data_IF_047633860180
#
_entry.id   IF_047633860180
#
_cell.length_a   1.000
_cell.length_b   1.000
_cell.length_c   1.000
_cell.angle_alpha   90.00
_cell.angle_beta   90.00
_cell.angle_gamma   90.00
#
_symmetry.space_group_name_H-M   'P 1'
#
loop_
_entity.id
_entity.type
_entity.pdbx_description
1 polymer ?
#
# COMPACT_ATOMS: atom_id res chain seq x y z
N UNK A 1 -18.47 31.41 71.45
CA UNK A 1 -17.91 29.87 72.34
C UNK A 1 -19.13 28.71 72.02
N UNK A 2 -18.50 28.17 71.56
CA UNK A 2 -19.37 26.86 71.14
C UNK A 2 -18.17 25.89 71.73
N UNK A 3 -18.78 24.92 72.37
CA UNK A 3 -17.59 23.83 72.89
C UNK A 3 -18.68 22.50 72.09
N UNK A 4 -17.65 21.66 70.96
CA UNK A 4 -18.11 20.53 70.32
C UNK A 4 -17.69 19.18 71.30
N UNK A 5 -18.45 18.84 72.02
CA UNK A 5 -17.92 17.26 72.52
C UNK A 5 -18.43 16.12 71.60
N UNK A 6 -16.82 15.84 71.27
CA UNK A 6 -16.80 14.59 70.48
C UNK A 6 -17.33 13.07 71.31
N UNK A 7 -18.02 12.65 71.32
CA UNK A 7 -18.23 11.28 72.10
C UNK A 7 -18.13 10.08 70.69
N UNK A 8 -17.02 9.79 70.82
CA UNK A 8 -16.44 8.49 69.86
C UNK A 8 -15.45 8.05 69.50
N UNK A 9 -14.83 6.80 69.84
CA UNK A 9 -13.39 6.39 69.97
C UNK A 9 -12.95 6.90 68.27
N UNK A 10 -12.29 7.17 67.88
CA UNK A 10 -11.88 7.20 66.58
C UNK A 10 -11.19 6.35 65.96
N UNK A 11 -11.73 5.08 64.86
CA UNK A 11 -11.56 4.24 64.86
C UNK A 11 -10.38 4.33 63.74
N UNK A 12 -9.47 4.53 63.89
CA UNK A 12 -8.03 4.76 63.33
C UNK A 12 -7.91 3.29 62.31
N UNK A 13 -8.07 3.48 61.63
CA UNK A 13 -7.33 2.56 60.46
C UNK A 13 -5.65 2.64 59.67
N UNK A 14 -5.14 2.17 59.59
CA UNK A 14 -3.56 2.10 59.34
C UNK A 14 -3.44 0.93 58.28
N UNK A 15 -3.21 1.79 56.98
CA UNK A 15 -3.18 0.79 55.54
C UNK A 15 -1.67 0.97 55.61
N UNK A 16 -0.65 -0.11 56.05
CA UNK A 16 0.38 -0.40 55.36
C UNK A 16 0.95 -0.25 53.96
N UNK A 17 1.53 0.33 53.17
CA UNK A 17 1.54 0.56 52.17
C UNK A 17 0.90 1.37 51.21
N UNK A 18 -0.51 2.19 51.82
CA UNK A 18 -1.08 2.87 50.93
C UNK A 18 -2.10 2.78 50.38
N UNK A 19 -2.90 3.07 49.41
CA UNK A 19 -3.89 2.73 48.89
C UNK A 19 -4.22 3.83 47.63
N UNK A 20 -3.59 3.54 45.99
CA UNK A 20 -3.99 4.19 45.24
C UNK A 20 -5.56 4.72 44.78
N UNK A 21 -6.11 5.62 44.97
CA UNK A 21 -7.54 6.31 44.89
C UNK A 21 -7.20 6.84 43.39
N UNK A 22 -8.04 6.07 42.58
CA UNK A 22 -8.07 6.72 40.91
C UNK A 22 -9.42 7.17 40.74
N UNK A 23 -9.69 8.48 40.04
CA UNK A 23 -10.52 9.09 39.96
C UNK A 23 -11.61 8.92 38.74
N UNK A 24 -12.75 7.74 38.92
CA UNK A 24 -13.52 7.97 38.03
C UNK A 24 -13.78 8.87 37.46
N UNK A 25 -12.97 9.30 35.42
CA UNK A 25 -14.05 10.33 35.11
C UNK A 25 -15.17 9.52 34.79
N UNK A 26 -16.26 10.37 34.70
CA UNK A 26 -17.93 10.37 34.72
C UNK A 26 -17.62 10.10 32.86
N UNK A 27 -17.00 8.98 31.91
CA UNK A 27 -17.82 8.69 31.11
C UNK A 27 -18.02 7.50 30.36
N UNK A 28 -19.37 8.08 29.87
CA UNK A 28 -20.68 7.01 29.66
C UNK A 28 -20.27 6.94 28.44
N UNK A 29 -20.09 6.24 27.05
CA UNK A 29 -19.82 5.56 26.11
C UNK A 29 -21.03 5.55 25.47
N UNK A 30 -21.89 6.11 25.71
CA UNK A 30 -23.88 6.00 25.30
C UNK A 30 -24.02 7.45 25.05
N UNK A 31 -23.17 8.36 25.70
CA UNK A 31 -23.43 9.77 25.34
C UNK A 31 -22.81 10.55 24.48
N UNK A 32 -22.19 9.85 23.85
CA UNK A 32 -21.46 10.13 22.63
C UNK A 32 -22.34 10.06 21.23
N UNK A 33 -22.07 11.28 21.08
CA UNK A 33 -22.55 11.94 19.48
C UNK A 33 -22.37 11.56 18.13
N UNK A 34 -20.78 11.05 18.29
CA UNK A 34 -20.34 10.86 17.19
C UNK A 34 -18.62 10.03 17.55
N UNK A 35 -18.12 9.41 17.08
CA UNK A 35 -16.78 8.38 16.97
C UNK A 35 -16.24 8.94 15.70
N UNK A 36 -14.70 9.22 16.26
CA UNK A 36 -13.79 9.18 15.09
C UNK A 36 -13.16 8.43 15.43
N UNK A 37 -12.49 7.88 14.36
CA UNK A 37 -12.10 6.73 13.83
C UNK A 37 -10.67 7.05 13.32
N UNK A 38 -9.28 6.92 13.67
CA UNK A 38 -8.05 7.22 12.76
C UNK A 38 -7.35 5.72 12.27
N UNK A 39 -7.23 5.67 11.12
CA UNK A 39 -6.58 5.45 10.47
C UNK A 39 -5.18 5.17 10.32
N UNK A 40 -4.88 3.90 10.62
CA UNK A 40 -3.41 3.72 11.19
C UNK A 40 -2.24 3.85 10.01
N UNK A 41 -2.63 4.09 8.62
CA UNK A 41 -1.85 4.33 7.65
C UNK A 41 -3.02 5.80 6.91
N UNK A 42 -1.89 7.02 7.07
CA UNK A 42 -3.24 8.41 6.16
C UNK A 42 -3.03 8.04 5.04
N UNK A 43 -4.48 8.50 4.05
CA UNK A 43 -4.31 8.27 2.77
C UNK A 43 -6.13 8.78 2.60
N UNK A 44 -6.15 10.08 1.54
CA UNK A 44 -7.07 10.40 1.42
C UNK A 44 -8.14 9.69 0.43
N UNK A 45 -7.51 8.05 -0.57
CA UNK A 45 -8.13 7.06 -0.93
C UNK A 45 -9.18 6.51 -0.40
N UNK A 46 -8.04 6.02 0.74
CA UNK A 46 -8.56 4.63 2.01
C UNK A 46 -9.42 5.20 3.22
N UNK A 47 -9.58 6.32 3.34
CA UNK A 47 -10.12 7.80 4.48
C UNK A 47 -11.59 7.58 3.19
N UNK A 48 -11.91 7.99 2.27
CA UNK A 48 -12.69 7.58 1.44
C UNK A 48 -13.25 6.39 1.44
N UNK A 49 -12.97 5.49 0.93
CA UNK A 49 -13.79 4.06 1.31
C UNK A 49 -13.96 3.92 2.41
N UNK A 50 -12.88 4.15 3.21
CA UNK A 50 -13.57 3.50 4.36
C UNK A 50 -14.73 4.08 5.16
N UNK A 51 -14.92 5.24 4.43
CA UNK A 51 -16.30 6.46 4.80
C UNK A 51 -17.32 5.83 4.00
N UNK A 52 -17.25 5.54 2.90
CA UNK A 52 -18.64 4.79 1.48
C UNK A 52 -18.85 3.38 2.13
N UNK A 53 -18.22 2.83 3.11
CA UNK A 53 -17.95 1.62 3.33
C UNK A 53 -19.29 1.50 4.61
N UNK A 54 -18.50 2.35 5.41
CA UNK A 54 -19.38 2.71 6.38
C UNK A 54 -21.18 3.17 6.46
N UNK A 55 -21.13 4.05 5.21
CA UNK A 55 -22.32 4.77 4.67
C UNK A 55 -23.29 3.72 3.95
N UNK A 56 -22.29 2.83 2.95
CA UNK A 56 -23.33 1.41 2.62
C UNK A 56 -24.04 0.54 3.52
N UNK A 57 -23.17 0.59 5.00
CA UNK A 57 -23.84 -0.26 6.01
C UNK A 57 -24.53 -0.12 6.92
N UNK A 58 -24.71 1.74 7.08
CA UNK A 58 -25.04 2.41 8.16
C UNK A 58 -26.16 3.44 7.80
N UNK A 59 -25.94 3.58 6.47
CA UNK A 59 -27.27 4.52 5.68
C UNK A 59 -26.12 5.98 5.49
N UNK A 60 -26.89 6.97 4.59
CA UNK A 60 -26.08 7.73 3.43
C UNK A 60 -26.05 8.65 5.09
N UNK A 61 -24.89 10.03 4.78
CA UNK A 61 -24.43 10.83 5.93
C UNK A 61 -23.85 9.79 7.49
N UNK A 62 -23.67 8.95 7.48
CA UNK A 62 -23.46 8.02 8.91
C UNK A 62 -21.92 8.27 9.66
N UNK A 63 -21.17 8.47 8.69
CA UNK A 63 -20.04 8.96 8.53
C UNK A 63 -19.32 10.03 7.29
N UNK A 64 -18.44 10.86 7.76
CA UNK A 64 -17.45 11.90 7.02
C UNK A 64 -15.95 11.46 7.14
N UNK A 65 -15.08 11.79 6.02
CA UNK A 65 -13.36 12.04 6.24
C UNK A 65 -13.41 13.37 6.59
N UNK A 66 -12.90 13.46 7.86
CA UNK A 66 -12.42 15.00 8.33
C UNK A 66 -10.95 15.40 7.25
N UNK A 67 -9.79 14.63 7.23
CA UNK A 67 -8.73 14.44 6.80
C UNK A 67 -8.18 13.10 6.38
N UNK A 68 -6.85 13.12 5.78
CA UNK A 68 -6.74 11.59 5.30
C UNK A 68 -6.54 10.59 6.41
N UNK A 69 -6.45 11.03 7.78
CA UNK A 69 -6.25 9.76 8.95
C UNK A 69 -7.31 10.08 9.92
N UNK A 70 -8.41 10.70 9.53
CA UNK A 70 -9.64 11.38 10.79
C UNK A 70 -10.99 10.77 9.79
N UNK A 71 -11.72 9.68 9.81
CA UNK A 71 -13.27 9.41 9.65
C UNK A 71 -13.99 9.58 10.68
N UNK A 72 -14.81 11.00 10.91
CA UNK A 72 -15.81 11.27 11.68
C UNK A 72 -17.57 10.32 11.18
N UNK A 73 -18.08 9.35 12.55
CA UNK A 73 -18.76 8.60 12.17
C UNK A 73 -19.67 9.41 13.18
N UNK A 74 -21.07 9.69 12.72
CA UNK A 74 -22.57 9.87 13.29
C UNK A 74 -23.10 8.84 13.97
N UNK A 75 -23.49 8.91 15.64
CA UNK A 75 -24.30 8.08 16.18
C UNK A 75 -25.77 8.53 16.19
N UNK A 76 -26.26 9.52 15.60
CA UNK A 76 -27.67 9.92 15.71
C UNK A 76 -28.33 8.50 14.85
N UNK A 77 -29.29 9.01 15.86
CA UNK A 77 -30.62 7.34 15.60
C UNK A 77 -29.98 6.30 16.47
N UNK A 78 -29.08 5.87 16.66
CA UNK A 78 -28.80 4.77 17.80
C UNK A 78 -29.33 5.16 18.82
N UNK A 79 -30.31 3.90 19.27
CA UNK A 79 -30.77 4.10 20.69
C UNK A 79 -29.87 4.03 21.80
N UNK A 80 -30.33 4.59 22.91
CA UNK A 80 -29.53 4.28 24.10
C UNK A 80 -28.31 3.40 24.30
N UNK A 81 -28.47 2.26 23.30
CA UNK A 81 -27.31 0.81 23.99
C UNK A 81 -26.79 0.37 22.55
N UNK A 82 -26.69 1.28 21.38
CA UNK A 82 -26.33 1.16 20.12
C UNK A 82 -24.97 1.15 20.10
N UNK A 83 -23.76 2.20 20.92
CA UNK A 83 -22.87 2.73 20.59
C UNK A 83 -21.56 1.24 20.24
N UNK A 84 -21.88 0.86 21.41
CA UNK A 84 -21.05 -0.74 20.78
C UNK A 84 -21.38 -2.05 20.01
N UNK A 85 -22.62 -1.37 19.45
CA UNK A 85 -23.42 -2.00 18.28
C UNK A 85 -22.98 -1.39 16.72
N UNK A 86 -23.40 -0.60 17.14
CA UNK A 86 -21.90 0.86 16.09
C UNK A 86 -21.45 0.22 15.76
N UNK A 87 -20.20 -0.11 16.79
CA UNK A 87 -18.90 -0.13 17.27
C UNK A 87 -18.73 -2.04 16.28
N UNK A 88 -19.05 -2.76 16.45
CA UNK A 88 -19.16 -4.16 15.99
C UNK A 88 -19.37 -3.91 14.67
N UNK A 89 -20.42 -3.45 14.05
CA UNK A 89 -20.64 -3.23 12.89
C UNK A 89 -19.42 -2.86 12.19
N UNK A 90 -19.22 -1.50 12.33
CA UNK A 90 -17.80 -0.74 11.85
C UNK A 90 -16.51 -1.93 11.75
N UNK A 91 -16.07 -2.34 12.95
CA UNK A 91 -15.09 -3.54 13.10
C UNK A 91 -15.21 -4.60 12.18
N UNK A 92 -15.82 -5.24 11.64
CA UNK A 92 -16.48 -5.86 10.83
C UNK A 92 -16.37 -5.57 9.42
N UNK A 93 -16.18 -4.43 9.15
CA UNK A 93 -16.25 -3.79 7.84
C UNK A 93 -15.01 -4.16 7.10
N UNK A 94 -14.81 -4.68 5.68
CA UNK A 94 -13.52 -4.86 5.21
C UNK A 94 -13.65 -3.88 3.94
N UNK A 95 -12.33 -3.15 3.93
CA UNK A 95 -12.01 -2.22 2.89
C UNK A 95 -10.38 -2.42 2.77
N UNK A 96 -10.03 -2.37 1.38
CA UNK A 96 -8.92 -2.20 0.48
C UNK A 96 -8.48 -1.06 0.42
N UNK A 97 -7.29 -1.16 1.74
CA UNK A 97 -6.63 0.55 1.52
C UNK A 97 -5.87 0.71 0.24
N UNK A 98 -5.82 2.36 0.27
CA UNK A 98 -4.56 2.59 -1.01
C UNK A 98 -3.22 2.08 -0.52
N UNK A 99 -2.67 1.29 -1.01
CA UNK A 99 -0.94 0.75 -1.26
C UNK A 99 -0.32 1.81 -1.91
N UNK A 100 0.99 2.09 -1.48
CA UNK A 100 2.12 2.51 -2.50
C UNK A 100 2.37 1.62 -2.34
N UNK A 101 3.10 1.14 -4.15
CA UNK A 101 3.38 0.21 -4.78
C UNK A 101 5.28 0.51 -3.95
N UNK A 102 5.82 -0.43 -3.51
CA UNK A 102 7.21 -0.06 -2.87
C UNK A 102 8.07 -1.63 -3.05
N UNK A 103 8.98 -1.45 -3.48
CA UNK A 103 10.34 -2.09 -3.97
C UNK A 103 11.95 -1.90 -2.98
N UNK A 104 11.58 -3.29 -1.88
CA UNK A 104 12.57 -3.00 -0.98
C UNK A 104 14.09 -3.99 -1.15
N UNK A 105 15.03 -3.84 -1.03
CA UNK A 105 16.52 -3.86 -1.34
C UNK A 105 16.97 -4.14 -0.95
N UNK A 106 17.91 -5.59 0.14
CA UNK A 106 19.13 -5.09 0.92
C UNK A 106 20.07 -5.88 0.10
N UNK A 107 20.76 -4.69 -0.16
CA UNK A 107 22.40 -4.30 -0.31
C UNK A 107 23.41 -5.51 -0.30
N UNK A 108 23.06 -6.19 1.70
CA UNK A 108 24.09 -7.08 1.73
C UNK A 108 23.68 -8.39 1.04
N UNK A 109 22.37 -8.79 1.44
CA UNK A 109 21.90 -9.92 1.64
C UNK A 109 21.78 -10.10 0.02
N UNK A 110 21.42 -9.05 -0.99
CA UNK A 110 20.72 -9.36 -2.23
C UNK A 110 18.99 -9.43 -2.42
N UNK A 111 18.86 -9.82 -1.04
CA UNK A 111 17.57 -10.00 -1.37
C UNK A 111 16.77 -8.67 -1.74
N UNK A 112 15.69 -8.59 -2.73
CA UNK A 112 14.92 -8.07 -3.49
C UNK A 112 13.23 -8.40 -3.41
N UNK A 113 12.72 -7.40 -2.65
CA UNK A 113 11.13 -7.65 -1.89
C UNK A 113 9.86 -6.45 -2.87
N UNK A 114 9.65 -7.46 -3.68
CA UNK A 114 8.82 -6.22 -4.55
C UNK A 114 7.19 -6.80 -4.07
N UNK A 115 6.52 -5.07 -3.53
CA UNK A 115 5.29 -5.52 -3.48
C UNK A 115 4.03 -5.34 -4.38
N UNK A 116 3.02 -5.06 -3.82
CA UNK A 116 1.65 -5.15 -4.60
C UNK A 116 1.33 -4.10 -5.67
N UNK A 117 1.18 -4.28 -6.74
CA UNK A 117 0.86 -3.01 -7.82
C UNK A 117 2.05 -2.23 -8.07
N UNK A 118 3.26 -3.16 -8.42
CA UNK A 118 4.53 -2.24 -8.69
C UNK A 118 4.07 -2.35 -10.02
N UNK A 119 4.52 -1.58 -10.95
CA UNK A 119 4.56 -1.28 -12.61
C UNK A 119 6.06 -0.51 -13.36
N UNK A 120 6.04 -1.08 -14.70
CA UNK A 120 6.96 -0.64 -15.13
C UNK A 120 6.77 -0.36 -16.60
N UNK A 121 6.67 1.01 -16.75
CA UNK A 121 6.28 1.67 -18.60
C UNK A 121 7.34 1.22 -19.39
N UNK A 122 7.33 1.34 -20.62
CA UNK A 122 8.64 0.96 -21.73
C UNK A 122 10.01 1.73 -21.17
N UNK A 123 10.87 0.85 -21.22
CA UNK A 123 12.44 1.65 -20.63
C UNK A 123 13.30 0.66 -21.30
N UNK A 124 14.21 1.47 -21.79
CA UNK A 124 15.58 0.55 -21.98
C UNK A 124 16.52 1.21 -21.43
N UNK A 125 17.59 0.09 -20.64
CA UNK A 125 18.32 0.54 -19.93
C UNK A 125 19.77 0.05 -19.95
N UNK A 126 20.88 0.88 -20.32
CA UNK A 126 22.41 -0.25 -21.10
C UNK A 126 23.26 0.60 -19.60
N UNK A 127 23.78 -0.52 -19.06
CA UNK A 127 24.54 -0.37 -18.33
C UNK A 127 25.97 -1.19 -18.04
N UNK A 128 27.25 -1.48 -18.52
CA UNK A 128 28.11 -2.24 -18.13
C UNK A 128 28.41 -2.83 -19.88
N UNK A 129 27.66 -2.56 -20.54
CA UNK A 129 27.34 -3.16 -21.69
C UNK A 129 26.27 -4.08 -22.02
N UNK A 130 25.64 -4.58 -21.01
CA UNK A 130 24.00 -4.98 -20.96
C UNK A 130 22.83 -4.31 -21.60
N UNK A 131 21.74 -4.21 -22.27
CA UNK A 131 21.31 -3.71 -22.92
C UNK A 131 19.38 -4.25 -22.62
N UNK A 132 19.28 -3.98 -21.70
CA UNK A 132 18.36 -4.17 -21.00
C UNK A 132 16.76 -3.28 -21.59
N UNK A 133 15.83 -4.15 -22.45
CA UNK A 133 14.93 -3.20 -23.33
C UNK A 133 13.43 -3.95 -22.72
N UNK A 134 12.29 -3.25 -22.04
CA UNK A 134 11.17 -3.44 -21.33
C UNK A 134 10.08 -2.92 -22.27
N UNK A 135 9.49 -3.70 -22.87
CA UNK A 135 8.41 -3.45 -24.42
C UNK A 135 6.87 -4.11 -24.05
N UNK A 136 6.11 -3.24 -24.07
CA UNK A 136 4.85 -3.55 -24.17
C UNK A 136 4.23 -3.91 -24.81
N UNK A 137 3.96 -5.14 -24.88
CA UNK A 137 2.90 -6.01 -26.61
C UNK A 137 1.53 -5.47 -25.98
N UNK A 138 1.00 -5.02 -27.14
CA UNK A 138 -0.64 -4.43 -27.07
C UNK A 138 -0.89 -5.90 -27.49
N UNK A 139 -1.86 -6.27 -26.68
CA UNK A 139 -2.52 -8.08 -27.87
C UNK A 139 -3.93 -6.98 -28.20
N UNK A 140 -3.60 -6.87 -29.57
CA UNK A 140 -4.76 -6.42 -30.52
C UNK A 140 -5.06 -7.99 -31.00
N UNK A 141 -6.42 -7.92 -30.39
CA UNK A 141 -7.09 -9.02 -31.00
C UNK A 141 -7.67 -8.90 -32.19
N UNK A 142 -6.94 -8.56 -33.25
CA UNK A 142 -7.57 -8.72 -34.43
C UNK A 142 -8.30 -10.24 -35.12
N UNK A 143 -9.39 -10.24 -35.23
CA UNK A 143 -10.20 -10.86 -36.15
C UNK A 143 -9.30 -11.05 -37.29
N UNK A 144 -8.84 -12.50 -38.04
CA UNK A 144 -7.77 -12.86 -39.41
C UNK A 144 -8.63 -11.80 -40.34
N UNK A 145 -8.02 -11.28 -40.99
CA UNK A 145 -8.50 -10.82 -42.33
C UNK A 145 -8.88 -11.45 -43.21
N UNK A 146 -9.66 -11.49 -43.99
CA UNK A 146 -9.70 -12.34 -45.40
C UNK A 146 -8.87 -12.20 -46.24
N UNK A 147 -8.12 -12.90 -46.64
CA UNK A 147 -7.23 -12.90 -47.69
C UNK A 147 -7.68 -12.93 -49.11
N UNK A 148 -7.50 -11.82 -50.06
CA UNK A 148 -7.63 -11.94 -51.67
C UNK A 148 -6.65 -11.57 -52.32
N UNK A 149 -5.60 -12.09 -52.73
CA UNK A 149 -4.56 -11.36 -53.56
C UNK A 149 -3.59 -10.63 -53.47
N UNK A 150 -2.78 -10.89 -53.08
CA UNK A 150 -1.65 -9.90 -52.67
C UNK A 150 0.01 -10.93 -53.53
N UNK A 151 0.98 -10.29 -54.25
CA UNK A 151 1.87 -11.41 -53.79
C UNK A 151 3.30 -10.80 -53.46
N UNK A 152 3.64 -11.59 -52.76
CA UNK A 152 5.14 -10.96 -52.26
C UNK A 152 5.84 -10.20 -52.67
N UNK A 153 6.77 -9.57 -52.22
CA UNK A 153 7.81 -8.63 -52.55
C UNK A 153 9.18 -8.85 -52.05
N UNK A 154 9.95 -9.22 -52.76
CA UNK A 154 11.03 -9.42 -51.95
C UNK A 154 12.03 -7.88 -51.34
N UNK A 155 12.19 -7.89 -50.60
CA UNK A 155 13.58 -6.88 -50.05
C UNK A 155 14.90 -7.02 -49.33
N UNK A 156 15.56 -6.60 -49.81
CA UNK A 156 17.23 -7.04 -49.46
C UNK A 156 17.33 -5.95 -48.09
N UNK A 157 18.42 -6.76 -47.43
CA UNK A 157 19.82 -6.62 -46.44
C UNK A 157 20.41 -7.63 -45.57
N UNK A 158 21.54 -7.69 -46.09
CA UNK A 158 23.16 -6.95 -45.59
C UNK A 158 23.29 -7.98 -44.19
N UNK A 159 24.10 -9.17 -44.86
CA UNK A 159 25.41 -9.51 -43.48
C UNK A 159 26.01 -8.28 -42.88
N UNK A 160 26.09 -7.83 -41.77
CA UNK A 160 27.53 -7.56 -41.07
C UNK A 160 28.25 -8.26 -39.90
N UNK A 161 29.43 -8.53 -40.32
CA UNK A 161 30.41 -9.42 -39.06
C UNK A 161 30.71 -8.09 -38.22
N UNK A 162 30.38 -8.11 -36.70
CA UNK A 162 31.30 -7.57 -36.18
C UNK A 162 31.68 -8.92 -34.95
N UNK A 163 32.70 -8.83 -34.62
CA UNK A 163 33.29 -9.81 -33.08
C UNK A 163 32.55 -8.82 -32.10
N UNK A 164 31.07 -9.75 -31.42
CA UNK A 164 30.56 -8.82 -30.74
C UNK A 164 31.13 -9.52 -29.73
N UNK A 165 31.52 -9.01 -28.17
CA UNK A 165 31.51 -9.80 -27.02
C UNK A 165 30.30 -9.86 -26.58
N UNK A 166 30.20 -11.11 -25.91
CA UNK A 166 28.74 -11.47 -25.60
C UNK A 166 28.14 -10.58 -25.26
N UNK A 167 26.91 -9.80 -25.54
CA UNK A 167 26.12 -9.27 -25.37
C UNK A 167 25.04 -9.73 -24.67
N UNK A 168 24.84 -10.04 -23.15
CA UNK A 168 23.15 -10.67 -23.01
C UNK A 168 21.86 -9.84 -22.89
N UNK A 169 21.30 -10.37 -24.38
CA UNK A 169 19.86 -9.66 -24.70
C UNK A 169 18.90 -10.07 -23.53
N UNK A 170 18.44 -9.30 -22.94
CA UNK A 170 17.09 -10.16 -22.55
C UNK A 170 15.60 -9.13 -22.92
N UNK A 171 14.61 -9.94 -23.65
CA UNK A 171 13.01 -9.02 -23.95
C UNK A 171 12.35 -9.70 -23.00
N UNK A 172 11.56 -9.24 -22.29
CA UNK A 172 10.48 -9.55 -22.37
C UNK A 172 9.08 -9.28 -22.47
N UNK A 173 8.44 -9.89 -22.58
CA UNK A 173 7.12 -9.97 -23.60
C UNK A 173 5.93 -9.84 -22.54
N UNK A 174 5.02 -9.74 -22.85
CA UNK A 174 3.72 -10.08 -22.43
C UNK A 174 2.91 -8.56 -21.65
N UNK A 175 1.63 -8.77 -21.92
CA UNK A 175 0.82 -7.52 -21.45
C UNK A 175 0.27 -6.78 -20.14
N UNK A 176 1.39 -7.61 -18.99
CA UNK A 176 1.35 -7.04 -17.75
C UNK A 176 3.06 -7.02 -17.31
N UNK A 177 4.25 -6.52 -17.83
CA UNK A 177 5.53 -6.43 -17.64
C UNK A 177 5.49 -6.21 -15.95
N UNK A 178 5.46 -6.99 -15.37
CA UNK A 178 5.83 -7.41 -13.83
C UNK A 178 7.54 -6.98 -13.57
N UNK A 179 7.70 -6.13 -13.05
CA UNK A 179 8.96 -5.87 -12.25
C UNK A 179 9.67 -6.79 -11.61
N UNK A 180 8.85 -7.95 -11.13
CA UNK A 180 9.32 -9.24 -10.87
C UNK A 180 10.04 -10.25 -12.05
N UNK A 181 9.38 -10.21 -13.49
CA UNK A 181 10.02 -10.78 -14.63
C UNK A 181 11.59 -10.26 -14.89
N UNK A 182 11.43 -9.12 -14.74
CA UNK A 182 12.40 -8.26 -14.98
C UNK A 182 13.78 -8.26 -14.00
N UNK A 183 13.46 -8.60 -12.66
CA UNK A 183 14.52 -9.07 -11.71
C UNK A 183 14.80 -10.73 -11.81
N UNK A 184 13.82 -11.17 -11.93
CA UNK A 184 14.04 -12.70 -12.84
C UNK A 184 15.06 -13.05 -13.80
N UNK A 185 14.77 -12.43 -14.74
CA UNK A 185 15.63 -12.30 -15.93
C UNK A 185 17.13 -11.44 -15.84
N UNK A 186 17.38 -10.84 -14.78
CA UNK A 186 18.80 -9.96 -14.71
C UNK A 186 19.39 -11.21 -13.51
N UNK A 187 18.34 -11.65 -12.67
CA UNK A 187 18.94 -12.78 -11.80
C UNK A 187 19.73 -13.88 -13.10
N UNK A 188 18.73 -14.00 -13.58
CA UNK A 188 19.60 -15.75 -14.51
C UNK A 188 20.44 -15.39 -15.59
N UNK A 189 20.46 -13.89 -15.78
CA UNK A 189 22.14 -13.21 -16.36
C UNK A 189 22.97 -13.61 -15.80
N UNK A 190 22.94 -13.53 -14.08
CA UNK A 190 24.02 -13.35 -13.30
C UNK A 190 24.41 -12.01 -12.83
N UNK A 191 23.61 -11.24 -13.13
CA UNK A 191 23.76 -9.93 -12.40
C UNK A 191 24.41 -10.01 -11.11
N UNK A 192 24.96 -9.36 -10.66
CA UNK A 192 25.00 -8.96 -9.14
C UNK A 192 24.22 -7.97 -8.57
N UNK A 193 23.60 -8.02 -7.16
CA UNK A 193 22.71 -7.42 -6.57
C UNK A 193 22.97 -6.19 -6.61
N UNK A 194 24.35 -5.12 -6.52
CA UNK A 194 24.50 -3.98 -7.14
C UNK A 194 24.58 -3.84 -8.23
N UNK A 195 24.71 -4.06 -9.69
CA UNK A 195 24.30 -4.19 -10.51
C UNK A 195 22.56 -4.05 -10.82
N UNK A 196 21.59 -4.78 -10.33
CA UNK A 196 20.13 -4.89 -10.48
C UNK A 196 19.68 -3.70 -8.91
N UNK A 197 20.30 -3.02 -8.66
CA UNK A 197 20.22 -1.83 -7.66
C UNK A 197 20.40 -0.55 -8.89
N UNK A 198 21.58 -0.87 -9.27
CA UNK A 198 21.66 0.05 -9.98
C UNK A 198 20.88 0.58 -11.80
N UNK A 199 20.68 -0.69 -11.81
CA UNK A 199 19.42 -0.73 -13.34
C UNK A 199 18.00 0.09 -12.54
N UNK A 200 17.99 -1.19 -11.81
CA UNK A 200 16.36 -0.51 -10.87
C UNK A 200 16.50 1.19 -10.87
N UNK A 201 17.33 1.92 -9.82
CA UNK A 201 17.52 3.00 -9.51
C UNK A 201 17.41 3.77 -10.96
N UNK A 202 18.24 3.65 -12.05
CA UNK A 202 17.77 4.33 -13.55
C UNK A 202 16.43 4.13 -13.81
N UNK A 203 16.21 3.09 -13.74
CA UNK A 203 14.48 3.04 -14.65
C UNK A 203 13.56 4.05 -13.20
N UNK A 204 13.76 4.08 -12.34
CA UNK A 204 13.34 4.81 -11.31
C UNK A 204 13.31 6.41 -11.61
N UNK A 205 14.43 6.38 -12.03
CA UNK A 205 15.29 8.19 -12.25
C UNK A 205 14.60 8.81 -13.83
N UNK A 206 14.56 7.25 -14.36
CA UNK A 206 13.58 7.85 -15.91
C UNK A 206 12.37 7.71 -16.17
N UNK A 207 11.59 7.73 -14.27
CA UNK A 207 10.09 8.07 -14.13
C UNK A 207 9.68 6.76 -14.75
N UNK A 208 10.38 5.61 -15.35
CA UNK A 208 9.51 4.29 -15.73
C UNK A 208 8.99 3.59 -14.54
N UNK A 209 9.59 3.03 -13.43
CA UNK A 209 9.31 2.44 -12.02
C UNK A 209 8.53 3.44 -11.44
N UNK A 210 6.76 2.95 -11.14
CA UNK A 210 5.66 3.35 -10.53
C UNK A 210 5.78 2.19 -9.43
N UNK A 211 6.81 3.00 -8.37
CA UNK A 211 6.90 2.19 -7.31
C UNK A 211 8.28 3.00 -6.32
N UNK A 212 7.90 3.26 -5.04
CA UNK A 212 9.19 3.48 -4.26
C UNK A 212 9.69 2.63 -3.92
N UNK A 213 11.36 2.89 -4.05
CA UNK A 213 12.80 2.18 -4.24
C UNK A 213 13.38 2.80 -2.75
N UNK A 214 13.25 1.79 -1.96
CA UNK A 214 14.05 1.73 -0.87
C UNK A 214 14.64 0.86 -0.52
N UNK A 215 16.20 0.83 -0.19
CA UNK A 215 17.41 0.18 0.04
C UNK A 215 17.88 -0.09 1.30
N UNK A 216 18.25 -1.08 1.75
CA UNK A 216 18.39 -1.27 3.33
C UNK A 216 19.92 -2.33 3.43
#
# INVERSE_FOLDING_TARGET
MAASVVEGVPTVARIENGATVENEVEFELTSLNSIRLNLRNPDFTTAMRVTEAIQERMGSNSARALDSATVEVGLRGSGKGDVPEVLSVIENLRVEPDSIAKVVIDARSGTIVIGADVRIDRVAVSQGGLTVMVREDPMVSQPNPVTIGGTTVVVPRTSVGVEESEAHFTILEGADVSLQRLVDALNAIGLTATQTISILQAIKAAGALHADLEII
#
